data_IF_761909662644
#
_entry.id   IF_761909662644
#
_cell.length_a   1.000
_cell.length_b   1.000
_cell.length_c   1.000
_cell.angle_alpha   90.00
_cell.angle_beta   90.00
_cell.angle_gamma   90.00
#
_symmetry.space_group_name_H-M   'P 1'
#
loop_
_entity.id
_entity.type
_entity.pdbx_description
1 polymer ?
#
# COMPACT_ATOMS: atom_id res chain seq x y z
N UNK A 1 -8.26 -29.84 -26.07
CA UNK A 1 -7.09 -29.20 -26.02
C UNK A 1 -7.57 -27.34 -26.50
N UNK A 2 -8.70 -27.22 -26.54
CA UNK A 2 -9.47 -25.81 -26.80
C UNK A 2 -9.51 -25.08 -25.42
N UNK A 3 -9.73 -25.34 -24.38
CA UNK A 3 -9.80 -24.63 -23.02
C UNK A 3 -8.25 -24.53 -22.79
N UNK A 4 -7.13 -24.99 -22.71
CA UNK A 4 -5.81 -24.65 -22.68
C UNK A 4 -5.45 -23.63 -23.62
N UNK A 5 -5.91 -23.39 -24.63
CA UNK A 5 -5.46 -22.47 -25.90
C UNK A 5 -6.11 -21.37 -25.56
N UNK A 6 -7.27 -21.16 -25.53
CA UNK A 6 -7.67 -20.30 -24.51
C UNK A 6 -7.24 -19.08 -23.22
N UNK A 7 -7.25 -20.41 -22.44
CA UNK A 7 -6.45 -19.85 -21.18
C UNK A 7 -4.92 -19.40 -20.89
N UNK A 8 -4.19 -19.78 -22.48
CA UNK A 8 -3.05 -19.39 -22.55
C UNK A 8 -3.23 -17.65 -23.62
N UNK A 9 -3.89 -17.78 -24.36
CA UNK A 9 -3.92 -16.53 -24.85
C UNK A 9 -4.69 -14.91 -24.18
N UNK A 10 -5.48 -15.54 -23.44
CA UNK A 10 -5.65 -14.71 -22.28
C UNK A 10 -4.89 -14.06 -21.50
N UNK A 11 -3.94 -15.44 -20.99
CA UNK A 11 -2.43 -15.15 -20.17
C UNK A 11 -0.98 -14.58 -20.68
N UNK A 12 -1.62 -14.89 -21.93
CA UNK A 12 -0.15 -13.79 -22.57
C UNK A 12 -0.48 -12.35 -22.66
N UNK A 13 -2.01 -11.95 -23.28
CA UNK A 13 -2.59 -10.94 -23.08
C UNK A 13 -2.60 -10.25 -21.80
N UNK A 14 -2.83 -10.55 -20.66
CA UNK A 14 -2.49 -10.16 -19.23
C UNK A 14 -1.23 -9.94 -18.87
N UNK A 15 -0.27 -10.90 -19.60
CA UNK A 15 1.04 -10.87 -19.02
C UNK A 15 1.96 -9.64 -19.99
N UNK A 16 1.09 -9.16 -21.49
CA UNK A 16 1.86 -8.27 -22.00
C UNK A 16 1.41 -6.86 -21.57
N UNK A 17 0.09 -6.71 -20.92
CA UNK A 17 -0.31 -5.66 -20.62
C UNK A 17 0.03 -5.35 -19.21
N UNK A 18 0.44 -6.48 -18.40
CA UNK A 18 0.98 -6.44 -17.06
C UNK A 18 2.27 -5.55 -17.36
N UNK A 19 3.38 -6.06 -17.73
CA UNK A 19 4.79 -5.48 -18.11
C UNK A 19 4.08 -3.70 -18.69
N UNK A 20 3.05 -3.66 -19.70
CA UNK A 20 3.29 -2.07 -20.40
C UNK A 20 2.47 -1.22 -18.94
N UNK A 21 1.28 -1.87 -18.14
CA UNK A 21 1.02 -0.57 -17.40
C UNK A 21 1.89 -1.16 -15.98
N UNK A 22 2.81 -1.81 -15.64
CA UNK A 22 3.56 -1.90 -14.65
C UNK A 22 4.98 -0.95 -14.66
N UNK A 23 5.24 -0.41 -16.49
CA UNK A 23 6.14 0.30 -16.35
C UNK A 23 5.43 1.64 -16.02
N UNK A 24 4.21 2.20 -17.00
CA UNK A 24 4.03 3.28 -17.13
C UNK A 24 3.85 3.58 -14.94
N UNK A 25 2.64 2.95 -14.54
CA UNK A 25 2.74 3.11 -12.94
C UNK A 25 4.31 3.48 -12.12
N UNK A 26 5.10 2.46 -12.44
CA UNK A 26 6.45 2.61 -11.58
C UNK A 26 7.27 3.81 -12.02
N UNK A 27 7.08 4.18 -13.15
CA UNK A 27 7.62 5.49 -13.94
C UNK A 27 6.94 6.94 -12.85
N UNK A 28 5.89 6.71 -13.33
CA UNK A 28 4.66 7.87 -12.64
C UNK A 28 3.33 7.15 -11.87
N UNK A 29 4.02 7.04 -11.01
CA UNK A 29 2.91 6.26 -9.86
C UNK A 29 1.75 7.42 -9.29
N UNK A 30 2.16 8.58 -9.45
CA UNK A 30 1.05 9.82 -9.19
C UNK A 30 0.28 9.82 -10.50
N UNK A 31 0.46 8.95 -11.51
CA UNK A 31 -0.65 9.37 -12.58
C UNK A 31 -1.59 9.52 -12.60
N UNK A 32 -2.65 10.55 -12.64
CA UNK A 32 -4.35 10.93 -12.79
C UNK A 32 -4.97 9.60 -13.99
N UNK A 33 -5.99 8.91 -13.46
CA UNK A 33 -6.55 7.78 -13.85
C UNK A 33 -6.81 8.07 -14.93
N UNK A 34 -7.74 9.79 -15.76
CA UNK A 34 -8.15 10.20 -17.01
C UNK A 34 -6.37 10.49 -18.02
N UNK A 35 -5.66 10.42 -17.13
CA UNK A 35 -4.85 9.99 -18.20
C UNK A 35 -4.08 8.78 -18.52
N UNK A 36 -4.15 7.99 -17.65
CA UNK A 36 -3.58 6.38 -17.68
C UNK A 36 -4.51 5.68 -18.26
N UNK A 37 -5.79 5.70 -18.25
CA UNK A 37 -7.06 4.99 -19.06
C UNK A 37 -7.06 5.12 -20.67
N UNK A 38 -6.81 6.32 -21.05
CA UNK A 38 -6.75 6.30 -22.43
C UNK A 38 -5.36 5.98 -22.78
N UNK A 39 -4.30 6.28 -21.95
CA UNK A 39 -2.98 5.22 -22.90
C UNK A 39 -3.03 3.80 -22.86
N UNK A 40 -4.10 3.29 -21.47
CA UNK A 40 -4.18 1.81 -21.93
C UNK A 40 -4.82 1.80 -23.16
N UNK A 41 -6.23 2.37 -23.78
CA UNK A 41 -6.94 2.35 -24.48
C UNK A 41 -6.34 2.44 -25.79
N UNK A 42 -5.12 3.09 -26.19
CA UNK A 42 -4.09 3.70 -26.97
C UNK A 42 -2.89 1.88 -27.57
N UNK A 43 -2.23 2.10 -26.27
CA UNK A 43 -1.98 0.67 -26.15
C UNK A 43 -2.75 -0.76 -26.82
N UNK A 44 -3.82 -0.80 -26.55
CA UNK A 44 -5.03 -2.06 -26.86
C UNK A 44 -5.13 -1.72 -28.57
N UNK A 45 -5.90 -0.43 -28.35
CA UNK A 45 -5.65 0.08 -30.41
C UNK A 45 -4.50 -1.03 -31.52
N UNK A 46 -3.38 -0.44 -30.69
CA UNK A 46 -1.96 -0.86 -31.08
C UNK A 46 -1.88 -1.81 -31.31
N UNK A 47 -1.50 -2.69 -30.52
CA UNK A 47 -1.54 -4.59 -30.21
C UNK A 47 -2.41 -5.32 -31.12
N UNK A 48 -3.93 -4.54 -31.37
CA UNK A 48 -5.28 -5.07 -32.31
C UNK A 48 -4.61 -4.89 -33.81
N UNK A 49 -3.78 -3.34 -33.89
CA UNK A 49 -3.40 -3.02 -35.16
C UNK A 49 -2.27 -3.77 -36.03
N UNK A 50 -1.40 -4.29 -34.58
CA UNK A 50 -0.32 -5.12 -34.86
C UNK A 50 -0.58 -6.42 -35.39
N UNK A 51 -1.82 -7.15 -34.53
CA UNK A 51 -2.49 -8.19 -34.79
C UNK A 51 -2.44 -8.19 -36.31
N UNK A 52 -3.55 -7.11 -36.50
CA UNK A 52 -4.21 -7.24 -37.97
C UNK A 52 -2.80 -7.10 -38.78
N UNK A 53 -1.55 -6.19 -38.73
CA UNK A 53 -0.56 -5.99 -40.13
C UNK A 53 0.05 -7.54 -39.91
N UNK A 54 0.62 -8.21 -38.87
CA UNK A 54 0.71 -9.03 -39.17
C UNK A 54 0.83 -10.16 -39.63
N UNK A 55 -1.03 -10.15 -39.33
CA UNK A 55 -1.39 -11.15 -39.99
C UNK A 55 -1.94 -10.66 -41.59
N UNK A 56 -1.54 -9.61 -41.96
CA UNK A 56 -1.83 -9.31 -43.49
C UNK A 56 -0.36 -9.51 -43.90
N UNK A 57 0.74 -9.82 -43.69
CA UNK A 57 1.92 -10.03 -43.60
C UNK A 57 2.09 -11.30 -43.99
N UNK A 58 1.47 -12.55 -43.41
CA UNK A 58 1.89 -13.77 -42.91
C UNK A 58 1.14 -14.87 -44.54
N UNK A 59 0.01 -14.15 -44.26
CA UNK A 59 -1.09 -14.22 -45.62
C UNK A 59 0.07 -13.83 -47.12
N UNK A 60 0.24 -12.99 -46.70
CA UNK A 60 1.34 -12.43 -48.23
C UNK A 60 2.37 -12.95 -48.58
N UNK A 61 2.93 -13.44 -47.46
CA UNK A 61 5.00 -14.69 -47.51
C UNK A 61 4.29 -16.20 -47.62
N UNK A 62 2.80 -16.24 -47.10
CA UNK A 62 2.83 -18.25 -47.24
C UNK A 62 1.12 -18.18 -48.24
N UNK A 63 1.42 -17.78 -49.28
CA UNK A 63 -0.02 -17.96 -50.21
C UNK A 63 -0.55 -19.28 -50.54
N UNK A 64 0.03 -20.35 -50.58
CA UNK A 64 0.20 -21.66 -50.84
C UNK A 64 0.15 -22.07 -49.61
N UNK A 65 0.01 -21.71 -48.11
CA UNK A 65 -0.28 -22.71 -46.73
C UNK A 65 -1.75 -22.30 -46.50
N UNK A 66 -1.97 -23.44 -45.69
CA UNK A 66 -3.62 -23.48 -45.25
C UNK A 66 -3.31 -21.80 -43.70
N UNK A 67 -3.65 -21.22 -44.14
CA UNK A 67 -3.54 -19.79 -43.06
C UNK A 67 -3.53 -19.91 -42.19
N UNK A 68 -3.07 -19.05 -41.24
CA UNK A 68 -3.09 -18.76 -39.58
C UNK A 68 -4.58 -19.05 -39.40
N UNK A 69 -5.56 -20.18 -38.59
CA UNK A 69 -6.20 -20.20 -38.53
C UNK A 69 -7.31 -18.98 -38.10
N UNK A 70 -8.50 -18.76 -39.24
CA UNK A 70 -9.34 -17.49 -39.00
C UNK A 70 -9.85 -17.49 -37.47
N UNK A 71 -10.06 -18.66 -36.82
CA UNK A 71 -9.85 -18.79 -35.14
C UNK A 71 -9.05 -17.91 -34.58
N UNK A 72 -7.95 -17.52 -34.65
CA UNK A 72 -6.70 -17.15 -33.77
C UNK A 72 -7.37 -15.63 -33.63
N UNK A 73 -7.15 -15.07 -34.89
CA UNK A 73 -7.61 -13.78 -35.15
C UNK A 73 -8.65 -13.20 -34.55
N UNK A 74 -9.90 -13.74 -34.92
CA UNK A 74 -10.96 -13.66 -34.41
C UNK A 74 -10.95 -13.53 -32.46
N UNK A 75 -10.44 -14.56 -32.20
CA UNK A 75 -10.08 -15.04 -30.48
C UNK A 75 -9.04 -13.79 -30.27
N UNK A 76 -8.15 -13.14 -30.94
CA UNK A 76 -7.26 -12.04 -30.12
C UNK A 76 -8.02 -10.56 -30.35
N UNK A 77 -8.90 -10.21 -30.85
CA UNK A 77 -10.03 -9.16 -30.57
C UNK A 77 -10.55 -9.05 -29.61
N UNK A 78 -10.99 -10.25 -29.18
CA UNK A 78 -11.39 -10.89 -27.50
C UNK A 78 -10.66 -10.80 -26.36
N UNK A 79 -9.62 -11.58 -26.43
CA UNK A 79 -8.74 -11.89 -25.39
C UNK A 79 -7.46 -10.50 -25.40
N UNK A 80 -7.39 -9.71 -26.09
CA UNK A 80 -6.43 -8.33 -26.11
C UNK A 80 -7.17 -7.51 -24.98
N UNK A 81 -7.91 -7.29 -25.72
CA UNK A 81 -9.65 -5.62 -24.49
C UNK A 81 -9.39 -6.73 -23.44
N UNK A 82 -9.93 -7.52 -23.29
CA UNK A 82 -10.20 -8.59 -21.90
C UNK A 82 -9.27 -8.44 -21.05
N UNK A 83 -8.09 -8.51 -21.39
CA UNK A 83 -6.70 -8.89 -20.69
C UNK A 83 -5.76 -7.58 -20.33
N UNK A 84 -5.94 -6.61 -21.27
CA UNK A 84 -5.36 -5.10 -21.28
C UNK A 84 -6.25 -4.64 -19.73
N UNK A 85 -8.17 -5.09 -19.89
CA UNK A 85 -8.70 -4.46 -18.48
C UNK A 85 -8.42 -5.10 -17.32
N UNK A 86 -8.11 -6.62 -17.42
CA UNK A 86 -7.66 -7.15 -15.90
C UNK A 86 -6.60 -6.75 -15.73
N UNK A 87 -5.40 -6.37 -16.70
CA UNK A 87 -4.05 -6.28 -16.31
C UNK A 87 -4.05 -4.71 -15.77
N UNK A 88 -4.34 -4.07 -16.66
CA UNK A 88 -4.90 -2.63 -15.54
C UNK A 88 -5.36 -2.47 -14.30
N UNK A 89 -6.26 -3.37 -13.97
CA UNK A 89 -6.76 -3.37 -12.58
C UNK A 89 -5.88 -3.80 -11.44
N UNK A 90 -4.97 -5.17 -11.89
CA UNK A 90 -3.92 -5.86 -10.83
C UNK A 90 -2.73 -4.33 -10.73
N UNK A 91 -2.52 -3.91 -11.80
CA UNK A 91 -1.25 -3.07 -11.79
C UNK A 91 -1.96 -1.36 -10.87
N UNK A 92 -2.93 -1.43 -11.21
CA UNK A 92 -3.05 0.11 -10.63
C UNK A 92 -3.64 0.06 -9.30
N UNK A 93 -4.22 -1.91 -8.92
CA UNK A 93 -4.44 -1.92 -7.49
C UNK A 93 -2.78 -1.98 -6.70
N UNK A 94 -1.85 -2.58 -7.46
CA UNK A 94 -0.42 -2.95 -6.79
C UNK A 94 0.17 -1.07 -6.76
N UNK A 95 0.09 -0.56 -7.12
CA UNK A 95 0.59 0.80 -6.91
C UNK A 95 -0.21 1.22 -5.95
N UNK A 96 -1.14 1.33 -5.52
CA UNK A 96 -2.17 2.11 -4.27
C UNK A 96 -2.67 1.47 -3.28
N UNK A 97 -2.67 2.38 -2.08
CA UNK A 97 -3.04 1.80 -0.95
C UNK A 97 -3.99 3.14 0.03
N UNK A 98 -4.92 2.40 1.05
CA UNK A 98 -5.86 3.11 1.55
C UNK A 98 -5.19 4.22 2.94
N UNK A 99 -4.97 5.32 2.35
CA UNK A 99 -4.77 6.35 3.88
C UNK A 99 -6.06 6.57 4.37
N UNK A 100 -6.03 5.92 5.83
CA UNK A 100 -7.11 6.83 6.59
C UNK A 100 -6.22 7.84 7.63
N UNK A 101 -7.58 9.23 7.09
CA UNK A 101 -6.73 10.59 7.90
C UNK A 101 -7.69 10.53 9.24
N UNK A 102 -7.19 10.60 10.46
CA UNK A 102 -7.96 10.49 11.65
C UNK A 102 -7.71 12.48 11.61
N UNK A 103 -8.84 12.91 12.54
CA UNK A 103 -8.77 14.36 12.81
C UNK A 103 -9.87 14.04 14.29
N UNK A 104 -9.21 13.97 15.23
CA UNK A 104 -9.58 14.92 16.60
C UNK A 104 -9.75 15.57 17.09
N UNK A 105 -9.33 16.84 16.29
CA UNK A 105 -9.19 17.97 17.05
C UNK A 105 -11.13 18.51 16.45
N UNK A 106 -11.28 19.48 17.54
CA UNK A 106 -12.99 19.66 17.84
C UNK A 106 -13.54 20.42 16.54
N UNK A 107 -12.58 20.80 15.42
CA UNK A 107 -13.08 21.41 14.62
C UNK A 107 -12.77 20.92 13.03
N UNK A 108 -13.39 20.97 11.57
CA UNK A 108 -12.64 20.16 10.97
C UNK A 108 -11.75 20.18 10.17
N UNK A 109 -11.08 19.50 9.59
CA UNK A 109 -9.41 20.10 8.43
C UNK A 109 -9.84 19.71 7.60
N UNK A 110 -9.27 20.44 6.34
CA UNK A 110 -8.82 20.28 5.17
C UNK A 110 -8.12 19.81 5.06
N UNK A 111 -8.05 18.30 4.09
CA UNK A 111 -6.96 17.88 4.01
C UNK A 111 -7.04 17.43 2.38
N UNK A 112 -5.43 17.90 1.69
CA UNK A 112 -5.50 17.62 0.34
C UNK A 112 -4.28 16.81 0.48
N UNK A 113 -4.57 15.27 -0.46
CA UNK A 113 -3.52 14.61 -1.32
C UNK A 113 -4.13 14.04 -2.61
N UNK A 114 -2.69 13.79 -3.73
CA UNK A 114 -2.94 13.41 -4.17
C UNK A 114 -3.57 13.74 -5.31
N UNK A 115 -3.58 15.39 -5.57
CA UNK A 115 -5.13 16.23 -5.84
C UNK A 115 -6.12 16.00 -5.83
N UNK A 116 -6.84 15.22 -4.78
CA UNK A 116 -7.80 15.48 -3.64
C UNK A 116 -8.08 15.97 -2.78
N UNK A 117 -9.00 17.00 -2.75
CA UNK A 117 -9.31 17.67 -1.06
C UNK A 117 -10.62 16.98 -0.68
N UNK A 118 -10.74 16.92 0.78
CA UNK A 118 -11.78 15.93 1.16
C UNK A 118 -11.93 17.07 2.87
N UNK A 119 -12.46 16.72 3.37
CA UNK A 119 -12.94 17.68 4.80
C UNK A 119 -13.19 16.66 5.60
N UNK A 120 -12.19 17.18 6.57
CA UNK A 120 -12.64 15.72 7.89
C UNK A 120 -13.72 16.36 8.70
N UNK A 121 -14.52 15.61 9.27
CA UNK A 121 -15.31 16.07 10.16
C UNK A 121 -14.63 16.28 11.90
N UNK A 122 -15.33 16.83 12.61
CA UNK A 122 -14.16 17.07 14.12
C UNK A 122 -15.06 15.42 14.52
N UNK A 123 -13.69 15.06 15.50
CA UNK A 123 -13.73 13.76 16.38
C UNK A 123 -14.42 12.63 14.66
N UNK A 124 -13.62 12.51 13.70
CA UNK A 124 -13.96 12.09 12.85
C UNK A 124 -12.69 11.39 11.57
N UNK A 125 -12.78 10.28 11.01
CA UNK A 125 -11.93 9.77 10.37
C UNK A 125 -12.45 9.41 8.87
N UNK A 126 -11.29 9.89 7.62
CA UNK A 126 -11.85 9.58 6.24
C UNK A 126 -10.73 8.42 5.62
N UNK A 127 -11.19 7.91 4.27
CA UNK A 127 -10.45 6.79 3.35
C UNK A 127 -10.08 7.74 2.69
N UNK A 128 -8.64 7.65 1.81
CA UNK A 128 -8.33 7.97 0.85
C UNK A 128 -7.28 7.23 0.03
N UNK A 129 -7.57 7.00 -1.21
CA UNK A 129 -6.29 6.21 -2.39
C UNK A 129 -5.55 7.11 -2.80
N UNK A 130 -4.34 6.26 -2.17
CA UNK A 130 -3.02 7.20 -2.25
C UNK A 130 -1.86 6.30 -3.07
N UNK A 131 -1.51 6.90 -4.24
CA UNK A 131 -0.24 5.89 -4.42
C UNK A 131 0.68 5.90 -3.69
N UNK A 132 1.32 4.59 -4.17
CA UNK A 132 2.96 4.42 -3.36
C UNK A 132 3.96 5.79 -3.66
N UNK A 133 4.83 5.69 -2.72
CA UNK A 133 5.77 6.54 -3.17
C UNK A 133 5.88 7.94 -1.97
N UNK A 134 6.62 8.89 -2.04
CA UNK A 134 6.58 10.55 -2.34
C UNK A 134 5.33 10.75 -2.36
N UNK A 135 4.20 11.40 -1.31
CA UNK A 135 3.01 11.97 -1.73
C UNK A 135 3.50 13.70 -0.89
N UNK A 136 2.68 14.56 -1.46
CA UNK A 136 2.43 15.65 -0.94
C UNK A 136 0.92 15.72 -0.35
N UNK A 137 0.77 16.05 0.84
CA UNK A 137 -0.20 16.23 1.69
C UNK A 137 -0.49 17.71 2.33
N UNK A 138 -1.54 18.27 1.85
CA UNK A 138 -1.80 19.61 2.59
C UNK A 138 -2.80 19.38 3.68
N UNK A 139 -2.60 20.15 4.90
CA UNK A 139 -3.67 20.08 5.74
C UNK A 139 -3.97 21.49 6.41
N UNK A 140 -5.13 21.93 6.00
CA UNK A 140 -5.62 23.31 6.50
C UNK A 140 -4.03 24.33 5.81
N UNK A 141 -4.01 24.13 4.49
CA UNK A 141 -2.79 24.90 3.42
C UNK A 141 -1.86 24.62 3.92
N UNK A 142 -1.10 23.85 5.40
CA UNK A 142 0.28 23.54 5.38
C UNK A 142 0.70 22.25 4.53
N UNK A 143 1.13 22.23 3.71
CA UNK A 143 2.32 21.08 2.77
C UNK A 143 3.20 20.59 4.01
N UNK A 144 3.02 19.48 3.62
CA UNK A 144 3.92 18.47 4.08
C UNK A 144 4.27 17.12 3.12
N UNK A 145 5.32 16.43 2.71
CA UNK A 145 6.08 15.33 2.22
C UNK A 145 5.53 13.89 3.39
N UNK A 146 5.08 12.90 2.78
CA UNK A 146 4.94 11.39 3.69
C UNK A 146 5.69 10.95 2.17
N UNK A 147 5.86 9.51 2.88
CA UNK A 147 6.02 8.32 1.64
C UNK A 147 5.93 7.10 2.51
N UNK A 148 5.10 6.52 1.34
CA UNK A 148 3.85 5.16 1.59
C UNK A 148 5.21 4.14 0.73
N UNK A 149 5.89 3.19 1.77
CA UNK A 149 6.59 2.76 1.35
C UNK A 149 5.46 1.36 0.63
N UNK A 150 4.63 0.36 1.02
CA UNK A 150 3.59 -0.32 0.69
C UNK A 150 2.08 -0.14 0.43
N UNK A 151 1.67 -1.81 0.10
CA UNK A 151 0.67 -1.84 0.06
C UNK A 151 -0.58 -2.01 1.46
N UNK A 152 0.20 -1.71 2.87
CA UNK A 152 -0.53 -2.02 4.26
C UNK A 152 -1.48 -0.70 4.55
N UNK A 153 -2.36 -1.09 5.29
CA UNK A 153 -3.26 0.18 5.91
C UNK A 153 -2.32 1.23 6.18
N UNK A 154 -2.01 2.40 5.76
CA UNK A 154 -1.77 4.02 6.76
C UNK A 154 -2.44 4.50 7.25
N UNK A 155 -2.24 4.98 8.23
CA UNK A 155 -2.78 5.91 9.24
C UNK A 155 -2.01 7.52 9.37
N UNK A 156 -2.44 7.95 9.18
CA UNK A 156 -2.34 9.23 9.30
C UNK A 156 -3.12 10.62 10.28
N UNK A 157 -2.34 10.66 11.61
CA UNK A 157 -3.25 11.57 12.58
C UNK A 157 -3.01 12.85 12.26
N UNK A 158 -4.14 13.57 12.57
CA UNK A 158 -4.25 15.22 12.52
C UNK A 158 -3.88 15.45 13.34
N UNK A 159 -4.64 14.85 14.53
CA UNK A 159 -4.43 15.43 15.73
C UNK A 159 -3.40 14.54 16.75
N UNK A 160 -2.21 15.42 17.35
CA UNK A 160 -1.51 14.75 18.30
C UNK A 160 -2.39 14.79 19.76
N UNK A 161 -3.96 15.40 20.10
CA UNK A 161 -4.50 15.14 20.82
C UNK A 161 -4.87 13.63 21.39
N UNK A 162 -4.72 12.78 20.90
CA UNK A 162 -5.31 11.79 21.15
C UNK A 162 -4.24 10.27 21.25
N UNK A 163 -2.69 10.33 20.81
CA UNK A 163 -1.64 10.14 20.11
C UNK A 163 -0.59 9.22 21.29
N UNK A 164 -0.75 8.23 21.75
CA UNK A 164 0.29 7.92 22.60
C UNK A 164 1.18 6.42 22.07
N UNK A 165 2.11 6.80 21.95
CA UNK A 165 3.07 5.53 21.38
C UNK A 165 3.43 5.34 23.15
N UNK A 166 3.08 3.61 23.16
CA UNK A 166 3.91 3.05 24.59
C UNK A 166 5.05 2.40 23.94
N UNK A 167 6.16 2.88 24.82
CA UNK A 167 7.55 2.54 24.22
C UNK A 167 8.13 1.57 25.50
N UNK A 168 8.56 0.48 25.16
CA UNK A 168 9.38 -0.22 25.55
C UNK A 168 10.51 -0.12 26.09
N UNK A 169 10.77 0.44 27.02
CA UNK A 169 12.32 0.82 27.26
C UNK A 169 13.10 -0.07 28.41
N UNK A 170 13.93 -1.33 27.86
CA UNK A 170 14.62 -2.14 28.42
C UNK A 170 16.19 -1.32 29.09
N UNK A 171 15.95 -1.01 30.62
CA UNK A 171 17.09 -0.49 31.06
C UNK A 171 18.28 -2.03 31.41
N UNK A 172 19.59 -1.22 30.53
CA UNK A 172 20.55 -2.95 31.10
C UNK A 172 21.80 -2.54 32.29
N UNK A 173 21.92 -2.94 33.46
CA UNK A 173 22.87 -2.53 34.26
C UNK A 173 24.24 -2.83 33.60
N UNK A 174 25.07 -1.62 33.84
CA UNK A 174 26.39 -1.69 33.27
C UNK A 174 27.36 -2.57 33.95
N UNK A 175 27.63 -3.64 33.53
CA UNK A 175 29.00 -4.66 34.28
C UNK A 175 30.12 -4.28 33.84
N UNK A 176 31.04 -4.03 35.00
CA UNK A 176 32.29 -3.45 34.92
C UNK A 176 32.96 -4.59 34.52
N UNK A 177 33.89 -5.36 33.14
CA UNK A 177 34.36 -5.68 33.38
C UNK A 177 36.13 -5.96 33.78
N UNK A 178 37.00 -5.93 34.47
CA UNK A 178 38.60 -6.10 34.30
C UNK A 178 38.89 -6.66 33.11
N UNK A 179 39.79 -6.06 31.52
CA UNK A 179 40.18 -6.70 31.25
C UNK A 179 41.72 -6.05 30.99
N UNK A 180 43.13 -7.21 31.34
CA UNK A 180 44.45 -6.18 31.32
C UNK A 180 44.46 -5.04 32.22
N UNK A 181 44.09 -4.79 33.60
CA UNK A 181 44.09 -3.68 34.06
C UNK A 181 43.92 -2.53 33.73
N UNK A 182 42.78 -2.71 32.48
CA UNK A 182 41.93 -1.26 32.28
C UNK A 182 40.45 -1.21 32.27
N UNK A 183 39.52 -0.80 32.98
CA UNK A 183 38.16 -1.02 33.06
C UNK A 183 37.57 -1.01 31.65
N UNK A 184 37.14 -1.81 31.23
CA UNK A 184 36.18 -1.84 30.09
C UNK A 184 34.98 -1.57 30.57
N UNK A 185 34.07 -0.45 30.33
CA UNK A 185 32.38 -0.36 30.91
C UNK A 185 31.77 -1.17 29.64
N UNK A 186 31.93 -1.53 28.57
CA UNK A 186 31.19 -1.27 27.43
C UNK A 186 30.49 -2.82 27.14
N UNK A 187 30.78 -4.07 28.67
CA UNK A 187 29.82 -5.14 28.50
C UNK A 187 28.70 -4.60 29.65
N UNK A 188 27.42 -4.58 28.47
CA UNK A 188 26.38 -4.50 29.30
C UNK A 188 25.43 -6.30 29.33
N UNK A 189 25.19 -5.95 30.65
CA UNK A 189 24.36 -7.18 31.28
C UNK A 189 22.75 -7.04 31.09
N UNK A 190 22.44 -7.70 29.95
CA UNK A 190 20.73 -7.89 30.19
C UNK A 190 20.38 -8.36 31.35
N UNK A 191 19.82 -7.48 32.39
CA UNK A 191 19.64 -7.53 33.61
C UNK A 191 18.20 -8.51 33.70
N UNK A 192 18.61 -9.68 34.30
CA UNK A 192 17.50 -10.72 34.77
C UNK A 192 16.05 -10.29 35.22
N UNK A 193 16.52 -9.11 36.23
CA UNK A 193 15.51 -8.31 36.74
C UNK A 193 14.95 -6.80 35.99
N UNK A 194 13.89 -7.58 34.85
CA UNK A 194 13.60 -6.52 33.90
C UNK A 194 12.71 -5.34 34.32
N UNK A 195 13.53 -4.31 34.82
CA UNK A 195 12.46 -3.17 34.60
C UNK A 195 12.34 -2.68 33.27
N UNK A 196 11.03 -3.37 33.01
CA UNK A 196 10.21 -2.63 31.81
C UNK A 196 9.86 -1.53 32.65
N UNK A 197 10.25 -0.28 32.07
CA UNK A 197 9.28 0.88 31.89
C UNK A 197 8.84 1.33 30.82
N UNK A 198 6.95 1.22 30.68
CA UNK A 198 6.19 1.29 29.97
C UNK A 198 5.87 2.53 30.29
N UNK A 199 6.33 4.15 29.72
CA UNK A 199 6.03 5.08 28.95
C UNK A 199 6.03 5.62 28.20
N UNK A 200 4.25 6.28 27.90
CA UNK A 200 3.74 7.30 27.17
C UNK A 200 3.90 8.41 27.05
N UNK A 201 4.74 8.67 25.79
CA UNK A 201 5.26 9.62 25.60
C UNK A 201 3.80 10.66 24.89
N UNK A 202 3.53 12.06 25.39
CA UNK A 202 2.98 12.93 25.02
C UNK A 202 3.69 13.77 23.57
N UNK A 203 3.18 12.84 22.30
CA UNK A 203 4.31 13.25 21.25
C UNK A 203 3.03 14.60 20.67
N UNK A 204 4.45 15.81 20.13
CA UNK A 204 3.85 17.01 19.73
C UNK A 204 3.94 17.01 18.15
N UNK A 205 4.51 16.05 17.95
CA UNK A 205 4.68 15.67 15.73
C UNK A 205 3.65 14.92 15.21
N UNK A 206 3.07 14.77 14.21
CA UNK A 206 2.28 14.32 13.29
C UNK A 206 3.26 13.08 12.93
N UNK A 207 2.82 11.98 13.12
CA UNK A 207 3.00 10.90 12.43
C UNK A 207 2.30 10.19 11.70
N UNK A 208 2.76 9.32 10.38
CA UNK A 208 2.53 7.97 9.73
C UNK A 208 3.04 7.24 10.12
N UNK A 209 2.21 5.75 10.49
CA UNK A 209 2.47 4.89 10.42
C UNK A 209 1.62 3.61 9.64
N UNK A 210 2.27 2.30 9.10
CA UNK A 210 1.62 1.64 9.35
C UNK A 210 0.19 0.74 10.29
N UNK A 211 -0.46 0.82 9.95
CA UNK A 211 -1.52 0.28 10.97
C UNK A 211 -1.12 -1.51 11.22
N UNK A 212 -0.93 -1.76 12.25
CA UNK A 212 -1.00 -3.23 12.46
C UNK A 212 -2.15 -4.20 12.46
N UNK A 213 -2.29 -5.04 12.07
CA UNK A 213 -3.13 -5.63 12.08
C UNK A 213 -4.01 -6.56 13.58
N UNK A 214 -2.69 -6.26 14.27
CA UNK A 214 -3.28 -6.54 15.74
C UNK A 214 -2.43 -6.08 17.09
N UNK A 215 -3.14 -5.45 18.11
CA UNK A 215 -2.22 -4.60 18.97
C UNK A 215 -2.25 -5.46 19.71
N UNK A 216 -1.36 -5.84 20.76
CA UNK A 216 -1.91 -6.98 22.09
C UNK A 216 -1.89 -5.85 23.34
N UNK A 217 -2.88 -5.80 24.14
CA UNK A 217 -3.42 -4.60 24.44
C UNK A 217 -3.18 -4.94 26.06
N UNK A 218 -3.10 -6.60 26.50
CA UNK A 218 -2.99 -6.62 27.67
C UNK A 218 -1.99 -8.33 27.73
N UNK A 219 -1.12 -8.87 28.49
CA UNK A 219 -1.03 -9.77 28.69
C UNK A 219 -0.97 -10.07 30.41
N UNK A 220 -1.86 -11.10 30.82
CA UNK A 220 -2.43 -11.07 32.24
C UNK A 220 -0.89 -11.91 32.54
N UNK A 221 -0.08 -10.98 33.65
CA UNK A 221 0.77 -11.78 34.61
C UNK A 221 0.56 -13.00 35.40
N UNK A 222 -0.49 -13.22 35.48
CA UNK A 222 -0.75 -14.36 36.22
C UNK A 222 -1.18 -15.86 35.35
N UNK A 223 -1.44 -15.93 34.33
CA UNK A 223 -2.37 -16.72 33.44
C UNK A 223 -1.72 -16.68 31.96
N UNK A 224 -0.70 -15.81 31.58
CA UNK A 224 -0.35 -15.57 30.75
C UNK A 224 -1.01 -15.16 29.44
N UNK A 225 -2.22 -15.56 29.28
CA UNK A 225 -2.95 -15.02 28.33
C UNK A 225 -2.52 -13.79 27.88
N UNK A 226 -2.88 -13.94 26.87
CA UNK A 226 -2.70 -12.03 25.61
C UNK A 226 -4.00 -12.17 24.77
N UNK A 227 -4.49 -10.95 25.15
CA UNK A 227 -5.56 -10.37 24.81
C UNK A 227 -5.36 -9.59 23.41
N UNK A 228 -5.48 -10.52 21.89
CA UNK A 228 -5.22 -9.36 20.94
C UNK A 228 -6.49 -8.46 20.45
N UNK A 229 -6.37 -7.50 20.12
CA UNK A 229 -7.36 -6.75 19.29
C UNK A 229 -7.40 -6.10 18.02
N UNK A 230 -8.19 -6.55 17.39
CA UNK A 230 -8.32 -5.91 15.71
C UNK A 230 -8.84 -4.27 16.43
N UNK A 231 -7.77 -3.88 15.79
CA UNK A 231 -7.44 -2.18 15.70
C UNK A 231 -8.28 -1.58 15.02
N UNK A 232 -9.77 -1.04 14.91
CA UNK A 232 -9.96 0.04 14.28
C UNK A 232 -9.74 1.69 15.04
N UNK A 233 -9.01 1.78 14.73
CA UNK A 233 -8.61 3.41 15.18
C UNK A 233 -9.84 4.36 15.28
N UNK A 234 -9.55 5.29 16.39
CA UNK A 234 -10.52 5.67 17.25
C UNK A 234 -11.68 4.84 17.46
N UNK A 235 -12.15 4.35 18.84
CA UNK A 235 -13.11 3.65 19.29
C UNK A 235 -13.85 4.80 19.51
N UNK A 236 -15.11 4.39 19.55
CA UNK A 236 -16.37 5.39 19.97
C UNK A 236 -16.34 5.23 21.71
N UNK A 237 -16.49 6.84 21.99
CA UNK A 237 -16.69 6.57 23.33
C UNK A 237 -17.19 5.96 24.51
N UNK A 238 -17.99 5.33 23.85
CA UNK A 238 -18.97 4.15 24.32
C UNK A 238 -18.22 2.35 24.48
N UNK A 239 -16.81 2.14 24.07
CA UNK A 239 -16.93 0.82 24.16
C UNK A 239 -15.67 0.88 25.16
N UNK A 240 -15.08 1.89 25.46
CA UNK A 240 -14.17 1.99 26.33
C UNK A 240 -14.16 1.57 27.57
N UNK A 241 -15.44 1.09 28.15
CA UNK A 241 -15.83 0.60 29.35
C UNK A 241 -15.99 -0.83 29.09
N UNK A 242 -14.84 -2.03 28.83
CA UNK A 242 -14.76 -3.46 29.80
C UNK A 242 -14.01 -3.56 30.74
N UNK A 243 -14.82 -3.71 31.95
CA UNK A 243 -13.98 -3.63 33.07
C UNK A 243 -13.17 -4.59 32.81
#
# INVERSE_FOLDING_TARGET
>A
MDRIVILIRLAVAIFLFYVLNYLLYSTFNQIPDFISAPINVILVIGALYYVYKSRKQFIADNEDEEGMPLQLEKSSYFFLPLGAVIAFFLVYSSFRTSLYIDNGNAVPVEVTIASTTKTVAPNDFIVIDTPLGENEISINGKKKTINILDNGKWVYNVDNLNSYIEGTVDYADQEVRSINNTQDTTATKLSVDKIIHKEFFKLESDFIFEAPETISVSKDTQTGTVHTQTVLYRLPKGISQVK
#
